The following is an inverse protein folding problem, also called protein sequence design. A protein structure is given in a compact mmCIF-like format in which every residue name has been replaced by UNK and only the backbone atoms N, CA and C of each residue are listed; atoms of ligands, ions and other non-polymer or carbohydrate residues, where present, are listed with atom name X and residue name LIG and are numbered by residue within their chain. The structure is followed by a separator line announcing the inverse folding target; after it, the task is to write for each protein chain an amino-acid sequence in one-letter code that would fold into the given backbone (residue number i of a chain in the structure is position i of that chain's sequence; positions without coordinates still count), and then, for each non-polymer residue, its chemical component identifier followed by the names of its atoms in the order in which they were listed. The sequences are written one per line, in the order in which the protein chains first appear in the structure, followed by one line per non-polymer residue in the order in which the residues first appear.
data_IF_707333785536
#
_entry.id   IF_707333785536
#
_cell.length_a   1.000
_cell.length_b   1.000
_cell.length_c   1.000
_cell.angle_alpha   90.00
_cell.angle_beta   90.00
_cell.angle_gamma   90.00
#
_symmetry.space_group_name_H-M   'P 1'
#
loop_
_entity.id
_entity.type
_entity.pdbx_description
1 polymer ?
#
# COMPACT_ATOMS: atom_id res chain seq x y z
N UNK A 1 -4.06 115.27 -2.23
CA UNK A 1 -4.95 115.33 -0.43
C UNK A 1 -6.34 115.08 -1.12
N UNK A 2 -7.22 114.57 0.12
CA UNK A 2 -8.51 113.94 -0.08
C UNK A 2 -9.34 114.98 -0.08
N UNK A 3 -10.52 114.40 -0.55
CA UNK A 3 -11.82 115.01 -0.24
C UNK A 3 -12.44 113.84 0.51
N UNK A 4 -13.47 114.35 1.26
CA UNK A 4 -14.50 113.56 1.99
C UNK A 4 -15.41 114.21 2.69
N UNK A 5 -16.73 114.05 2.06
CA UNK A 5 -17.77 113.94 2.47
C UNK A 5 -19.27 113.51 1.91
N UNK A 6 -20.01 112.23 2.01
CA UNK A 6 -21.25 112.31 2.48
C UNK A 6 -22.61 113.08 1.66
N UNK A 7 -23.45 112.28 1.23
CA UNK A 7 -24.90 112.10 1.35
C UNK A 7 -25.68 110.88 1.68
N UNK A 8 -26.47 110.60 1.86
CA UNK A 8 -27.54 109.45 2.00
C UNK A 8 -28.80 110.17 1.70
N UNK A 9 -30.06 109.06 1.04
CA UNK A 9 -30.31 107.57 1.61
C UNK A 9 -30.63 106.80 0.36
N UNK A 10 -31.44 105.89 0.88
CA UNK A 10 -32.97 104.86 -0.02
C UNK A 10 -32.34 104.00 -0.59
N UNK A 11 -32.46 102.71 -0.62
CA UNK A 11 -33.33 101.75 -1.06
C UNK A 11 -33.58 101.81 -2.50
N UNK A 12 -33.50 100.22 -2.93
CA UNK A 12 -33.72 99.26 -3.59
C UNK A 12 -33.53 98.22 -4.12
N UNK A 13 -33.87 96.82 -4.09
CA UNK A 13 -33.58 95.14 -4.48
C UNK A 13 -33.89 95.49 -6.21
N UNK A 14 -33.07 94.62 -6.69
CA UNK A 14 -32.56 93.70 -7.64
C UNK A 14 -32.75 92.29 -7.89
N UNK A 15 -33.21 91.24 -7.37
CA UNK A 15 -33.06 89.98 -7.19
C UNK A 15 -33.22 89.43 -8.39
N UNK A 16 -31.70 89.07 -8.99
CA UNK A 16 -31.57 87.94 -10.27
C UNK A 16 -31.40 86.70 -9.88
N UNK A 17 -33.23 86.74 -10.40
CA UNK A 17 -33.51 85.26 -10.76
C UNK A 17 -33.10 84.41 -11.69
N UNK A 18 -32.27 83.69 -11.40
CA UNK A 18 -31.60 82.85 -12.40
C UNK A 18 -32.60 81.69 -12.87
N UNK A 19 -33.33 82.16 -14.20
CA UNK A 19 -33.98 80.98 -14.80
C UNK A 19 -33.56 79.68 -14.88
N UNK A 20 -33.81 78.73 -13.80
CA UNK A 20 -33.90 77.47 -14.24
C UNK A 20 -34.80 76.53 -15.24
N UNK A 21 -33.68 76.52 -16.04
CA UNK A 21 -35.01 75.71 -17.31
C UNK A 21 -35.75 74.56 -17.07
N UNK A 22 -37.09 74.23 -17.00
CA UNK A 22 -37.21 73.10 -16.73
C UNK A 22 -36.78 71.61 -17.41
N UNK A 23 -36.64 71.63 -18.51
CA UNK A 23 -35.76 71.08 -19.25
C UNK A 23 -34.95 70.07 -18.63
N UNK A 24 -33.69 71.01 -17.90
CA UNK A 24 -32.99 70.69 -17.31
C UNK A 24 -32.63 70.05 -16.06
N UNK A 25 -33.86 70.67 -15.23
CA UNK A 25 -33.81 69.60 -14.09
C UNK A 25 -34.66 67.77 -14.38
N UNK A 26 -35.93 67.71 -15.48
CA UNK A 26 -35.92 67.00 -15.89
C UNK A 26 -35.03 65.65 -16.34
N UNK A 27 -33.62 66.21 -17.19
CA UNK A 27 -32.85 65.32 -17.62
C UNK A 27 -31.65 64.98 -16.55
N UNK A 28 -31.37 66.12 -15.70
CA UNK A 28 -30.56 65.72 -14.12
C UNK A 28 -31.12 64.45 -13.66
N UNK A 29 -32.81 64.50 -13.26
CA UNK A 29 -33.52 63.28 -12.51
C UNK A 29 -33.40 62.26 -13.12
N UNK A 30 -33.64 62.38 -14.07
CA UNK A 30 -33.47 60.95 -14.88
C UNK A 30 -31.81 60.14 -15.11
N UNK A 31 -30.66 60.86 -15.14
CA UNK A 31 -29.45 60.64 -14.71
C UNK A 31 -29.39 59.94 -13.78
N UNK A 32 -29.89 60.55 -12.68
CA UNK A 32 -29.93 60.23 -11.17
C UNK A 32 -30.88 58.69 -11.13
N UNK A 33 -31.75 58.89 -11.94
CA UNK A 33 -32.80 57.38 -11.47
C UNK A 33 -31.96 55.91 -12.38
N UNK A 34 -30.83 56.83 -13.35
CA UNK A 34 -30.33 55.97 -14.28
C UNK A 34 -28.73 55.40 -13.62
N UNK A 35 -28.66 56.70 -12.72
CA UNK A 35 -27.52 56.23 -11.64
C UNK A 35 -27.49 55.39 -10.65
N UNK A 36 -29.11 54.99 -10.37
CA UNK A 36 -29.33 55.05 -8.56
C UNK A 36 -29.48 53.32 -9.48
N UNK A 37 -30.24 53.53 -10.35
CA UNK A 37 -30.51 51.87 -11.14
C UNK A 37 -29.25 50.64 -11.52
N UNK A 38 -27.97 51.75 -12.04
CA UNK A 38 -26.87 51.07 -12.33
C UNK A 38 -26.41 50.40 -10.96
N UNK A 39 -26.28 51.43 -9.87
CA UNK A 39 -25.20 51.20 -8.78
C UNK A 39 -26.44 50.09 -7.91
N UNK A 40 -27.38 49.97 -8.39
CA UNK A 40 -28.48 48.74 -7.72
C UNK A 40 -28.22 47.60 -8.57
N UNK A 41 -27.89 47.38 -10.07
CA UNK A 41 -27.86 46.61 -10.57
C UNK A 41 -26.10 46.11 -10.50
N UNK A 42 -25.33 46.73 -10.14
CA UNK A 42 -23.91 46.21 -9.78
C UNK A 42 -23.45 45.66 -8.47
N UNK A 43 -24.79 46.40 -7.88
CA UNK A 43 -24.94 45.88 -6.29
C UNK A 43 -25.15 44.26 -5.90
N UNK A 44 -26.16 44.15 -7.22
CA UNK A 44 -26.77 42.57 -7.06
C UNK A 44 -25.90 42.26 -8.39
N UNK A 45 -25.01 42.15 -9.11
CA UNK A 45 -23.88 41.42 -9.59
C UNK A 45 -22.53 41.42 -8.97
N UNK A 46 -22.38 42.12 -7.81
CA UNK A 46 -21.38 42.17 -7.24
C UNK A 46 -22.40 41.19 -5.83
N UNK A 47 -23.20 40.75 -5.52
CA UNK A 47 -23.96 40.14 -4.61
C UNK A 47 -23.88 38.69 -5.39
N UNK A 48 -24.77 38.38 -6.45
CA UNK A 48 -24.44 37.26 -6.93
C UNK A 48 -23.07 36.62 -7.79
N UNK A 49 -22.01 37.16 -7.65
CA UNK A 49 -20.55 36.90 -8.51
C UNK A 49 -20.00 36.26 -6.12
N UNK A 50 -20.36 37.35 -5.44
CA UNK A 50 -20.08 36.76 -4.06
C UNK A 50 -20.59 35.41 -3.50
N UNK A 51 -22.09 34.95 -4.04
CA UNK A 51 -23.07 33.76 -4.44
C UNK A 51 -22.64 32.98 -5.18
N UNK A 52 -21.77 33.26 -6.26
CA UNK A 52 -21.22 32.03 -6.88
C UNK A 52 -19.92 31.63 -7.14
N UNK A 53 -19.54 32.18 -6.25
CA UNK A 53 -17.92 32.55 -5.52
C UNK A 53 -18.11 31.96 -4.23
N UNK A 54 -18.98 30.98 -3.76
CA UNK A 54 -19.25 30.31 -2.51
C UNK A 54 -20.00 29.00 -2.99
N UNK A 55 -20.55 28.70 -4.17
CA UNK A 55 -20.14 27.42 -5.17
C UNK A 55 -18.41 27.01 -5.10
N UNK A 56 -17.77 26.75 -3.91
CA UNK A 56 -16.33 25.79 -3.71
C UNK A 56 -16.80 24.79 -4.59
N UNK A 57 -15.96 24.60 -5.69
CA UNK A 57 -16.09 23.22 -6.61
C UNK A 57 -15.24 21.90 -5.61
N UNK A 58 -15.91 21.52 -5.06
CA UNK A 58 -16.29 20.17 -4.62
C UNK A 58 -16.44 19.13 -5.46
N UNK A 59 -15.39 18.78 -5.94
CA UNK A 59 -14.87 17.72 -6.81
C UNK A 59 -15.92 16.21 -5.48
N UNK A 60 -16.47 15.45 -6.11
CA UNK A 60 -17.11 14.66 -4.87
C UNK A 60 -16.08 13.63 -4.35
N UNK A 61 -15.92 13.58 -3.36
CA UNK A 61 -14.67 13.38 -2.54
C UNK A 61 -14.72 11.44 -2.56
N UNK A 62 -13.99 11.61 -3.53
CA UNK A 62 -13.77 9.88 -4.03
C UNK A 62 -12.85 9.01 -2.96
N UNK A 63 -13.87 8.39 -2.18
CA UNK A 63 -12.68 7.15 -1.68
C UNK A 63 -11.87 6.32 -2.74
N UNK A 64 -10.79 6.24 -2.27
CA UNK A 64 -10.35 4.99 -3.34
C UNK A 64 -9.69 4.16 -2.10
N UNK A 65 -9.21 2.71 -2.57
CA UNK A 65 -7.95 1.83 -1.78
C UNK A 65 -7.65 0.87 -2.85
N UNK A 66 -6.49 0.66 -2.78
CA UNK A 66 -5.42 -0.09 -3.70
C UNK A 66 -4.28 -0.69 -2.65
N UNK A 67 -4.01 -2.22 -2.87
CA UNK A 67 -3.00 -2.51 -2.50
C UNK A 67 -1.61 -1.48 -3.03
N UNK A 68 -0.62 -1.48 -1.96
CA UNK A 68 0.41 -1.10 -2.11
C UNK A 68 1.73 -2.81 -3.16
N UNK A 69 2.30 -2.28 -4.16
CA UNK A 69 3.56 -3.18 -4.46
C UNK A 69 3.37 -3.52 -3.33
N UNK A 70 4.09 -5.66 -3.92
CA UNK A 70 4.49 -6.09 -2.34
C UNK A 70 5.14 -7.68 -2.98
N UNK A 71 5.06 -8.50 -2.40
CA UNK A 71 5.50 -9.71 -2.35
C UNK A 71 4.07 -10.76 -2.21
N UNK A 72 3.44 -11.57 -2.70
CA UNK A 72 2.31 -11.76 -2.52
C UNK A 72 2.59 -14.05 -3.19
N UNK A 73 4.09 -14.61 -3.25
CA UNK A 73 4.57 -15.62 -2.46
C UNK A 73 5.92 -15.41 -1.71
N UNK A 74 5.49 -16.27 -0.63
CA UNK A 74 6.80 -16.30 0.61
C UNK A 74 7.15 -17.77 0.47
N UNK A 75 8.35 -18.26 0.73
CA UNK A 75 8.77 -19.50 1.16
C UNK A 75 8.41 -19.89 2.82
N UNK A 76 8.04 -21.23 3.40
CA UNK A 76 7.26 -21.16 4.86
C UNK A 76 8.82 -20.86 5.68
N UNK A 77 8.54 -20.40 6.48
CA UNK A 77 9.56 -19.95 7.75
C UNK A 77 9.95 -19.12 7.44
N UNK A 78 9.66 -18.09 6.17
CA UNK A 78 10.35 -16.88 5.99
C UNK A 78 9.45 -15.56 6.87
N UNK A 79 10.37 -14.56 6.80
CA UNK A 79 9.62 -13.44 7.31
C UNK A 79 8.89 -12.47 6.17
N UNK A 80 7.52 -12.11 6.25
CA UNK A 80 6.80 -11.28 5.73
C UNK A 80 6.59 -10.03 5.98
N UNK A 81 7.38 -9.12 4.84
CA UNK A 81 7.19 -7.60 4.72
C UNK A 81 5.77 -7.00 4.42
N UNK A 82 4.73 -6.69 5.85
CA UNK A 82 3.93 -6.40 5.17
C UNK A 82 4.02 -4.58 4.48
N UNK A 83 3.82 -4.94 3.17
CA UNK A 83 3.29 -3.84 2.12
C UNK A 83 2.64 -2.86 2.04
N UNK A 84 1.33 -3.38 2.88
CA UNK A 84 0.12 -2.56 3.32
C UNK A 84 -0.68 -1.88 1.65
N UNK A 85 -1.89 -1.29 2.13
CA UNK A 85 -2.37 -1.18 1.28
C UNK A 85 -2.59 0.85 1.78
N UNK A 86 -2.72 1.20 0.39
CA UNK A 86 -3.15 3.26 0.49
C UNK A 86 -4.85 3.51 -0.14
N UNK A 87 -4.93 4.34 0.41
CA UNK A 87 -6.45 4.79 0.55
C UNK A 87 -6.08 6.34 -0.02
N UNK A 88 -7.15 7.02 -0.24
CA UNK A 88 -7.47 8.41 -0.69
C UNK A 88 -8.61 9.02 -0.81
N UNK A 89 -9.00 10.09 -0.37
CA UNK A 89 -10.43 10.58 0.21
C UNK A 89 -9.76 11.83 -1.12
N UNK A 90 -10.37 12.41 -2.33
CA UNK A 90 -10.34 13.35 -3.04
C UNK A 90 -9.02 13.03 -3.71
N UNK A 91 -8.12 12.90 -3.79
CA UNK A 91 -6.60 12.86 -3.65
C UNK A 91 -5.90 12.97 -2.70
N UNK A 92 -6.32 13.07 -1.57
CA UNK A 92 -5.52 13.24 -0.12
C UNK A 92 -5.23 11.51 0.72
N UNK A 93 -4.36 11.68 1.02
CA UNK A 93 -4.05 10.49 1.89
C UNK A 93 -5.35 10.43 2.72
N UNK A 94 -6.02 9.02 3.35
CA UNK A 94 -6.66 8.88 4.17
C UNK A 94 -6.48 7.09 4.88
N UNK A 95 -6.95 7.47 5.99
CA UNK A 95 -6.85 6.04 7.14
C UNK A 95 -7.16 4.42 6.52
N UNK A 96 -6.51 3.78 6.56
CA UNK A 96 -6.69 2.11 6.21
C UNK A 96 -6.47 1.24 7.35
N UNK A 97 -6.87 0.36 7.69
CA UNK A 97 -6.56 -0.70 8.84
C UNK A 97 -6.88 -1.97 8.20
N UNK A 98 -6.10 -2.77 8.79
CA UNK A 98 -6.43 -3.77 8.53
C UNK A 98 -7.49 -4.66 9.41
N UNK A 99 -8.37 -5.26 8.74
CA UNK A 99 -9.58 -5.89 9.38
C UNK A 99 -9.59 -7.37 9.84
N UNK A 100 -8.57 -8.00 8.99
CA UNK A 100 -8.75 -9.75 8.66
C UNK A 100 -7.30 -9.73 8.54
N UNK A 101 -6.44 -10.84 8.97
CA UNK A 101 -4.79 -11.05 8.56
C UNK A 101 -5.33 -12.44 9.29
N UNK A 102 -4.63 -13.45 7.80
CA UNK A 102 -5.11 -15.27 8.55
C UNK A 102 -3.89 -15.22 8.12
N UNK A 103 -2.50 -14.66 7.81
CA UNK A 103 -1.22 -15.30 6.98
C UNK A 103 -0.45 -16.01 8.30
N UNK A 104 0.18 -17.13 7.93
CA UNK A 104 0.83 -18.10 9.03
C UNK A 104 2.38 -18.49 8.31
N UNK A 105 2.87 -17.74 8.27
CA UNK A 105 4.29 -18.03 7.66
C UNK A 105 5.24 -19.21 7.65
N UNK A 106 4.97 -20.32 9.38
CA UNK A 106 5.38 -21.44 9.43
C UNK A 106 4.17 -22.05 8.41
N UNK A 107 3.45 -22.09 8.33
CA UNK A 107 2.47 -23.13 7.41
C UNK A 107 2.73 -23.07 5.64
N UNK A 108 2.43 -23.83 5.22
CA UNK A 108 1.88 -23.68 3.59
C UNK A 108 1.14 -24.06 3.10
N UNK A 109 0.22 -22.66 2.88
CA UNK A 109 -1.31 -22.69 2.21
C UNK A 109 -1.26 -21.18 1.40
N UNK A 110 -2.56 -21.17 1.32
CA UNK A 110 -3.02 -19.40 0.62
C UNK A 110 -3.93 -19.11 2.04
N UNK A 111 -2.92 -17.62 1.77
CA UNK A 111 -3.65 -16.73 2.77
C UNK A 111 -3.89 -15.61 2.52
N UNK A 112 -4.88 -14.94 3.07
CA UNK A 112 -5.56 -13.15 3.35
C UNK A 112 -4.93 -12.48 4.44
N UNK A 113 -4.77 -10.56 3.53
CA UNK A 113 -5.00 -9.75 4.55
C UNK A 113 -6.19 -8.54 3.78
N UNK A 114 -6.94 -8.75 5.03
CA UNK A 114 -8.44 -7.81 4.38
C UNK A 114 -7.73 -6.18 4.66
N UNK A 115 -7.72 -5.49 3.63
CA UNK A 115 -7.85 -4.26 4.30
C UNK A 115 -8.81 -3.21 4.03
N UNK A 116 -9.00 -2.96 5.18
CA UNK A 116 -10.50 -1.86 5.15
C UNK A 116 -10.10 0.22 5.22
N UNK A 117 -10.93 0.87 4.35
CA UNK A 117 -10.78 1.99 4.74
C UNK A 117 -12.82 2.47 4.95
N UNK A 118 -12.64 3.46 5.45
CA UNK A 118 -13.99 3.93 5.52
C UNK A 118 -14.23 5.41 5.38
N UNK A 119 -14.96 6.23 5.29
CA UNK A 119 -15.76 7.30 5.15
C UNK A 119 -17.06 7.64 4.79
N UNK A 120 -17.80 8.08 6.19
CA UNK A 120 -19.27 8.19 6.01
C UNK A 120 -20.28 7.86 5.85
N UNK A 121 -19.76 6.11 6.22
CA UNK A 121 -20.45 4.73 6.07
C UNK A 121 -20.68 4.03 4.78
N UNK A 122 -19.71 4.89 3.78
CA UNK A 122 -19.12 4.08 2.43
C UNK A 122 -17.42 3.30 3.23
N UNK A 123 -17.58 1.88 3.32
CA UNK A 123 -16.95 1.29 3.11
C UNK A 123 -15.96 0.82 1.79
N UNK A 124 -15.00 0.33 1.90
CA UNK A 124 -14.00 -0.07 0.80
C UNK A 124 -13.32 -1.23 1.32
N UNK A 125 -12.78 -2.48 0.77
CA UNK A 125 -12.14 -3.66 1.29
C UNK A 125 -11.17 -3.66 -0.20
N UNK A 126 -10.01 -3.84 0.06
CA UNK A 126 -9.30 -4.47 -0.92
C UNK A 126 -8.60 -6.16 -0.13
N UNK A 127 -8.06 -7.13 -0.70
CA UNK A 127 -7.60 -8.51 -0.31
C UNK A 127 -6.16 -8.58 -1.05
N UNK A 128 -5.66 -8.92 0.06
CA UNK A 128 -3.87 -9.32 -0.83
C UNK A 128 -4.03 -10.56 -0.12
N UNK A 129 -3.73 -11.59 -1.34
CA UNK A 129 -3.63 -13.05 -1.49
C UNK A 129 -1.91 -13.20 -1.20
N UNK A 130 -1.48 -13.96 -0.07
CA UNK A 130 0.11 -14.78 -0.09
C UNK A 130 -0.29 -15.83 -0.06
N UNK A 131 0.31 -16.80 -0.75
CA UNK A 131 1.08 -18.10 -0.82
C UNK A 131 2.25 -17.98 -0.18
N UNK A 132 2.44 -18.95 1.21
CA UNK A 132 3.19 -19.25 1.60
C UNK A 132 3.72 -20.95 0.89
N UNK A 133 4.52 -21.32 0.31
CA UNK A 133 5.33 -22.44 -0.75
C UNK A 133 6.38 -22.98 0.05
N UNK A 134 6.42 -24.17 -0.32
CA UNK A 134 7.73 -24.84 -0.04
C UNK A 134 8.40 -25.66 -1.37
N UNK A 135 9.83 -24.94 -1.54
CA UNK A 135 10.40 -25.26 -2.58
C UNK A 135 12.00 -25.74 -2.23
N UNK A 136 12.17 -26.24 -0.86
CA UNK A 136 13.51 -26.15 -0.16
C UNK A 136 13.62 -27.40 -0.10
N UNK A 137 14.58 -28.16 -0.71
CA UNK A 137 15.16 -29.56 -0.51
C UNK A 137 15.32 -29.82 1.28
N UNK A 138 15.29 -30.92 1.16
CA UNK A 138 15.50 -31.28 2.90
C UNK A 138 17.12 -31.55 3.25
N UNK A 139 17.66 -31.19 4.00
CA UNK A 139 18.93 -31.64 4.27
C UNK A 139 18.94 -32.94 5.61
N UNK A 140 20.02 -33.61 4.37
CA UNK A 140 20.48 -34.90 5.24
C UNK A 140 21.57 -34.88 5.58
N UNK A 141 22.03 -35.79 6.59
CA UNK A 141 23.49 -35.79 7.45
C UNK A 141 23.63 -37.34 7.81
N UNK A 142 24.97 -37.81 7.45
CA UNK A 142 25.09 -38.98 7.25
C UNK A 142 25.26 -38.64 9.19
N UNK A 143 24.85 -40.04 9.45
CA UNK A 143 24.83 -40.61 10.99
C UNK A 143 26.61 -41.24 11.70
N UNK A 144 27.29 -40.93 12.48
CA UNK A 144 28.43 -41.52 13.00
C UNK A 144 28.22 -42.97 12.53
N UNK A 145 29.12 -43.43 12.00
CA UNK A 145 28.95 -45.01 11.74
C UNK A 145 30.46 -46.04 11.22
N UNK A 146 30.43 -46.88 10.80
CA UNK A 146 31.33 -47.91 10.19
C UNK A 146 31.66 -47.70 8.61
N UNK A 147 32.37 -46.83 8.01
CA UNK A 147 32.61 -47.22 6.74
C UNK A 147 33.88 -47.73 6.15
N UNK A 148 34.64 -48.78 7.23
CA UNK A 148 35.38 -49.84 6.41
C UNK A 148 35.42 -51.11 7.49
N UNK A 149 34.87 -52.03 7.13
CA UNK A 149 35.34 -53.16 8.09
C UNK A 149 35.51 -54.70 6.90
N UNK A 150 36.35 -55.18 7.99
CA UNK A 150 36.54 -56.52 7.47
C UNK A 150 35.66 -57.87 6.90
N UNK A 151 36.07 -58.65 5.79
CA UNK A 151 35.44 -59.80 4.92
C UNK A 151 35.04 -60.60 6.33
N UNK A 152 33.49 -61.08 5.56
CA UNK A 152 32.74 -61.53 6.75
C UNK A 152 32.43 -61.18 8.10
N UNK A 153 32.57 -60.19 8.69
CA UNK A 153 31.99 -59.42 9.66
C UNK A 153 31.00 -58.57 9.20
N UNK A 154 29.93 -58.25 10.78
CA UNK A 154 28.98 -57.45 10.80
C UNK A 154 28.67 -56.19 10.67
N UNK A 155 28.70 -55.94 9.56
CA UNK A 155 27.70 -54.33 8.85
C UNK A 155 26.18 -54.06 9.30
N UNK A 156 26.15 -52.77 10.15
CA UNK A 156 24.75 -52.39 10.18
C UNK A 156 24.76 -50.90 9.72
N UNK A 157 23.81 -50.91 8.91
CA UNK A 157 23.85 -48.88 8.62
C UNK A 157 23.76 -48.22 9.45
N UNK A 158 24.38 -47.08 9.46
CA UNK A 158 23.84 -46.03 10.77
C UNK A 158 23.01 -44.88 10.39
N UNK A 159 22.72 -44.95 8.89
CA UNK A 159 21.56 -44.26 8.25
C UNK A 159 21.99 -42.83 8.45
N UNK A 160 20.71 -42.13 8.31
CA UNK A 160 21.19 -40.64 8.45
C UNK A 160 19.91 -39.96 9.57
N UNK A 161 20.51 -38.66 9.50
CA UNK A 161 19.51 -37.92 10.05
C UNK A 161 18.62 -36.46 9.00
N UNK A 162 17.88 -36.14 9.50
CA UNK A 162 17.23 -35.60 8.38
C UNK A 162 16.53 -34.32 8.73
N UNK A 163 16.55 -33.02 8.48
CA UNK A 163 15.74 -32.04 9.32
C UNK A 163 15.22 -30.92 7.64
N UNK A 164 14.04 -30.40 7.89
CA UNK A 164 13.33 -29.66 6.57
C UNK A 164 12.55 -27.97 7.49
N UNK A 165 12.15 -27.63 6.26
CA UNK A 165 11.96 -26.15 6.86
C UNK A 165 10.07 -26.05 6.93
N UNK A 166 9.48 -26.90 5.89
CA UNK A 166 8.02 -27.19 6.23
C UNK A 166 7.55 -27.45 7.46
N UNK A 167 8.23 -28.67 8.54
CA UNK A 167 8.53 -29.01 9.67
C UNK A 167 7.14 -29.90 9.30
N UNK A 168 6.98 -30.80 8.32
CA UNK A 168 6.19 -32.08 8.13
C UNK A 168 6.86 -33.66 7.57
N UNK A 169 6.57 -34.16 7.39
CA UNK A 169 7.25 -35.40 7.70
C UNK A 169 8.06 -35.65 5.86
N UNK A 170 9.11 -35.97 6.46
CA UNK A 170 10.01 -36.38 5.06
C UNK A 170 10.21 -38.21 5.00
N UNK A 171 10.03 -38.56 3.91
CA UNK A 171 10.14 -39.81 3.39
C UNK A 171 11.81 -40.11 3.03
N UNK A 172 12.76 -41.36 3.63
CA UNK A 172 13.68 -41.52 3.07
C UNK A 172 13.67 -43.12 2.65
N UNK A 173 14.18 -42.69 1.41
CA UNK A 173 14.50 -44.23 0.95
C UNK A 173 16.06 -44.54 0.83
N UNK A 174 16.50 -46.02 0.89
CA UNK A 174 17.67 -45.91 1.02
C UNK A 174 17.97 -47.34 0.01
N UNK A 175 18.71 -47.08 -1.09
CA UNK A 175 19.06 -47.90 -2.18
C UNK A 175 20.53 -48.65 -1.66
N UNK A 176 21.07 -49.68 -2.73
CA UNK A 176 22.25 -50.50 -2.03
C UNK A 176 22.46 -51.52 -1.07
N UNK A 177 23.42 -52.13 -1.31
CA UNK A 177 23.81 -53.43 -0.36
C UNK A 177 25.52 -53.56 -0.14
N UNK A 178 25.66 -53.93 0.95
CA UNK A 178 26.92 -54.20 1.06
C UNK A 178 27.33 -55.20 1.34
N UNK A 179 28.00 -56.53 0.51
CA UNK A 179 28.62 -58.07 0.04
C UNK A 179 29.22 -57.42 0.90
N UNK A 180 29.45 -58.25 2.32
CA UNK A 180 30.39 -58.44 3.72
C UNK A 180 30.97 -59.59 2.98
N UNK A 181 30.86 -60.35 1.98
CA UNK A 181 31.78 -62.11 1.32
C UNK A 181 32.32 -61.35 0.82
N UNK A 182 32.72 -60.61 -0.02
CA UNK A 182 33.42 -60.10 -1.18
C UNK A 182 34.40 -58.59 -0.59
N UNK A 183 35.58 -58.60 -1.18
CA UNK A 183 35.91 -57.16 -0.31
C UNK A 183 36.02 -56.24 -1.84
N UNK A 184 35.61 -54.94 -1.29
CA UNK A 184 35.18 -53.59 -2.32
C UNK A 184 34.91 -52.84 -1.72
N UNK A 185 34.71 -51.79 -2.34
CA UNK A 185 33.85 -50.61 -2.08
C UNK A 185 32.36 -50.74 -2.15
N UNK A 186 31.54 -50.68 -1.18
CA UNK A 186 30.20 -50.02 -1.85
C UNK A 186 29.40 -49.39 -1.48
N UNK A 187 28.70 -48.62 -2.61
CA UNK A 187 27.87 -47.45 -2.09
C UNK A 187 26.24 -47.44 -1.54
N UNK A 188 26.42 -46.71 -1.10
CA UNK A 188 24.61 -46.68 -0.10
C UNK A 188 24.28 -45.10 -0.47
N UNK A 189 23.33 -45.09 -0.96
CA UNK A 189 22.21 -44.17 -1.63
C UNK A 189 21.08 -44.11 -0.70
N UNK A 190 21.04 -42.58 0.15
CA UNK A 190 19.59 -42.10 0.89
C UNK A 190 19.17 -41.10 0.23
N UNK A 191 17.99 -40.84 -0.31
CA UNK A 191 17.29 -39.97 -1.06
C UNK A 191 16.02 -39.74 -0.15
N UNK A 192 16.30 -38.22 0.46
CA UNK A 192 14.90 -37.89 1.52
C UNK A 192 14.16 -36.73 0.31
N UNK A 193 12.56 -37.23 0.38
CA UNK A 193 11.38 -36.33 0.08
C UNK A 193 10.88 -36.35 0.99
N UNK A 194 10.43 -34.33 0.98
CA UNK A 194 9.21 -34.25 1.56
C UNK A 194 7.84 -33.62 1.05
N UNK A 195 6.95 -33.37 1.71
CA UNK A 195 5.31 -33.34 1.59
C UNK A 195 5.32 -32.47 0.42
N UNK A 196 6.42 -31.93 -0.21
CA UNK A 196 5.97 -31.17 -1.43
C UNK A 196 6.73 -31.33 -2.64
N UNK A 197 6.97 -32.76 -2.78
CA UNK A 197 7.87 -33.37 -3.48
C UNK A 197 9.67 -32.91 -4.30
N UNK A 198 10.00 -32.06 -2.87
CA UNK A 198 11.48 -31.39 -2.95
C UNK A 198 12.69 -32.53 -2.44
N UNK A 199 13.85 -32.96 -3.44
CA UNK A 199 14.20 -33.98 -2.95
C UNK A 199 16.24 -33.87 -3.10
N UNK A 200 16.86 -34.53 -2.01
CA UNK A 200 18.19 -34.44 -1.73
C UNK A 200 18.57 -35.57 -1.80
N UNK A 201 19.92 -36.15 -1.73
CA UNK A 201 20.80 -37.51 -2.04
C UNK A 201 22.05 -37.23 -0.77
N UNK A 202 21.95 -38.14 -0.33
CA UNK A 202 23.30 -38.65 0.19
C UNK A 202 23.83 -39.93 0.13
N UNK A 203 25.08 -39.71 -0.24
CA UNK A 203 26.06 -41.02 0.08
C UNK A 203 26.98 -41.64 1.23
N UNK A 204 27.14 -42.75 1.31
CA UNK A 204 28.19 -43.71 2.01
C UNK A 204 28.52 -44.62 1.48
N UNK A 205 29.83 -44.45 1.71
CA UNK A 205 30.92 -45.64 1.12
C UNK A 205 31.24 -46.66 1.91
N UNK A 206 31.12 -48.34 1.82
CA UNK A 206 31.24 -48.89 2.56
C UNK A 206 32.76 -49.48 2.22
N UNK A 207 33.84 -49.79 2.71
CA UNK A 207 35.38 -50.41 2.73
C UNK A 207 34.69 -51.72 3.23
N UNK A 208 34.79 -52.91 2.07
CA UNK A 208 35.11 -54.28 2.69
C UNK A 208 36.20 -54.56 2.53
N UNK A 209 37.14 -54.44 3.46
CA UNK A 209 38.55 -55.06 3.31
C UNK A 209 39.14 -56.83 4.21
N UNK A 210 39.75 -57.17 3.68
CA UNK A 210 40.56 -58.57 4.08
C UNK A 210 41.33 -58.18 5.46
N UNK A 211 41.02 -59.02 6.10
CA UNK A 211 42.17 -58.70 7.31
C UNK A 211 43.51 -58.74 7.31
N UNK A 212 44.27 -58.22 8.29
CA UNK A 212 45.43 -57.92 8.06
C UNK A 212 46.15 -59.41 8.38
N UNK A 213 47.11 -59.83 7.56
CA UNK A 213 47.87 -61.05 7.91
C UNK A 213 48.72 -60.97 8.85
#
# INVERSE_FOLDING_TARGET
MAPCLKHSVMFMFSTQHSFLNPHSACLANQEKEVISMWRKVILMMGLLLVLVSCAERQDPETLTLSLNPGVDTIQVGSTYEEPGAVATLGGQNHTVSVVENTLDTDQVGSYRIVYETQYRGTVKRVVRHVDVIDTTPPVLTLNPGIDTVYLNSHWIDAGVSVTDNSGLEVTVEIDGEVVISMAGEYRITYVATDAFGNQAEIVRFVHVIHPSN
#
